data_IF_065041677696
#
_entry.id   IF_065041677696
#
_cell.length_a   1.000
_cell.length_b   1.000
_cell.length_c   1.000
_cell.angle_alpha   90.00
_cell.angle_beta   90.00
_cell.angle_gamma   90.00
#
_symmetry.space_group_name_H-M   'P 1'
#
loop_
_entity.id
_entity.type
_entity.pdbx_description
1 polymer ?
#
# COMPACT_ATOMS: atom_id res chain seq x y z
N UNK A 1 36.68 -12.99 -4.08
CA UNK A 1 36.03 -12.73 -5.10
C UNK A 1 34.60 -11.58 -3.43
N UNK A 2 34.30 -10.26 -4.11
CA UNK A 2 33.73 -9.47 -3.79
C UNK A 2 32.24 -9.12 -3.81
N UNK A 3 31.64 -9.55 -2.94
CA UNK A 3 29.96 -9.62 -2.47
C UNK A 3 29.56 -8.31 -1.91
N UNK A 4 28.92 -7.60 -2.89
CA UNK A 4 28.43 -6.42 -2.66
C UNK A 4 27.00 -6.64 -2.68
N UNK A 5 26.37 -6.86 -1.75
CA UNK A 5 25.00 -6.85 -1.16
C UNK A 5 24.02 -5.18 -1.65
N UNK A 6 23.03 -4.82 -2.35
CA UNK A 6 22.66 -4.33 -2.16
C UNK A 6 20.70 -4.67 -2.27
N UNK A 7 20.15 -3.90 -1.52
CA UNK A 7 18.71 -3.77 -0.84
C UNK A 7 18.10 -2.94 -2.02
N UNK A 8 17.20 -3.16 -2.71
CA UNK A 8 16.47 -2.53 -4.32
C UNK A 8 15.35 -2.47 -3.51
N UNK A 9 14.35 -1.56 -3.22
CA UNK A 9 12.70 -1.55 -3.61
C UNK A 9 11.98 -0.50 -4.22
N UNK A 10 10.94 -0.89 -4.57
CA UNK A 10 9.99 0.32 -5.77
C UNK A 10 9.91 0.13 -6.84
N UNK A 11 8.97 0.43 -7.65
CA UNK A 11 8.45 -0.13 -8.71
C UNK A 11 9.31 -0.20 -9.99
N UNK A 12 10.00 1.15 -9.89
CA UNK A 12 11.51 0.93 -10.88
C UNK A 12 11.96 -0.55 -10.83
N UNK A 13 12.38 -0.87 -10.13
CA UNK A 13 13.46 -1.77 -9.31
C UNK A 13 13.19 -2.97 -10.14
N UNK A 14 12.31 -3.92 -11.13
CA UNK A 14 12.04 -4.58 -11.93
C UNK A 14 12.82 -4.08 -12.90
N UNK A 15 12.50 -3.71 -13.68
CA UNK A 15 13.48 -2.66 -15.03
C UNK A 15 14.30 -2.49 -14.37
N UNK A 16 15.20 -2.46 -13.25
CA UNK A 16 16.39 -2.54 -13.14
C UNK A 16 17.50 -4.01 -13.21
N UNK A 17 16.16 -4.55 -12.74
CA UNK A 17 17.01 -5.61 -12.33
C UNK A 17 17.03 -6.42 -14.05
N UNK A 18 16.12 -6.01 -14.84
CA UNK A 18 15.91 -6.73 -16.07
C UNK A 18 16.81 -6.16 -17.04
N UNK A 19 17.70 -5.49 -16.53
CA UNK A 19 19.02 -4.65 -17.04
C UNK A 19 19.65 -5.05 -16.72
N UNK A 20 20.20 -5.40 -15.32
CA UNK A 20 21.36 -5.89 -14.47
C UNK A 20 21.47 -7.59 -14.94
N UNK A 21 20.15 -8.26 -15.20
CA UNK A 21 20.29 -9.56 -15.34
C UNK A 21 20.57 -9.38 -17.06
N UNK A 22 20.31 -8.93 -17.78
CA UNK A 22 20.50 -8.54 -19.21
C UNK A 22 22.54 -8.46 -19.87
N UNK A 23 23.21 -7.59 -18.52
CA UNK A 23 24.48 -7.23 -18.86
C UNK A 23 25.79 -8.25 -17.46
N UNK A 24 24.80 -9.27 -16.32
CA UNK A 24 25.72 -9.77 -15.27
C UNK A 24 24.90 -11.42 -15.47
N UNK A 25 26.03 -11.77 -16.76
CA UNK A 25 25.60 -13.00 -17.27
C UNK A 25 26.29 -13.67 -16.56
N UNK A 26 26.21 -15.10 -16.49
CA UNK A 26 26.69 -16.22 -16.43
C UNK A 26 26.86 -16.07 -14.24
N UNK A 27 25.89 -16.10 -13.13
CA UNK A 27 25.67 -16.13 -12.21
C UNK A 27 26.48 -15.23 -11.26
N UNK A 28 26.56 -14.14 -11.65
CA UNK A 28 27.37 -12.70 -11.45
C UNK A 28 26.16 -12.21 -11.04
N UNK A 29 24.64 -12.03 -11.10
CA UNK A 29 24.01 -11.58 -10.12
C UNK A 29 22.71 -12.33 -9.46
N UNK A 30 22.89 -12.35 -8.49
CA UNK A 30 21.80 -13.36 -7.58
C UNK A 30 20.69 -12.55 -6.70
N UNK A 31 19.11 -12.77 -7.07
CA UNK A 31 18.45 -11.88 -6.65
C UNK A 31 17.78 -13.03 -5.07
N UNK A 32 17.89 -12.18 -4.01
CA UNK A 32 16.75 -13.15 -2.92
C UNK A 32 15.88 -12.21 -2.52
N UNK A 33 15.13 -12.58 -2.77
CA UNK A 33 13.51 -11.90 -2.64
C UNK A 33 13.06 -12.06 -1.20
N UNK A 34 12.70 -11.38 -0.59
CA UNK A 34 12.40 -10.93 0.09
C UNK A 34 10.32 -11.24 0.43
N UNK A 35 9.99 -11.46 1.47
CA UNK A 35 8.39 -11.09 1.51
C UNK A 35 8.36 -10.05 2.28
N UNK A 36 7.04 -9.09 1.16
CA UNK A 36 7.12 -7.76 1.82
C UNK A 36 5.80 -7.92 3.04
N UNK A 37 5.86 -9.16 3.12
CA UNK A 37 4.86 -9.13 4.82
C UNK A 37 5.77 -9.46 5.75
N UNK A 38 5.72 -9.09 6.88
CA UNK A 38 6.21 -9.24 8.33
C UNK A 38 5.48 -10.32 8.99
N UNK A 39 5.95 -11.08 9.82
CA UNK A 39 5.40 -11.79 10.79
C UNK A 39 4.65 -11.05 11.51
N UNK A 40 3.00 -11.73 12.22
CA UNK A 40 2.51 -11.07 12.80
C UNK A 40 3.36 -9.99 14.22
N UNK A 41 4.54 -10.92 15.12
CA UNK A 41 5.35 -10.15 15.92
C UNK A 41 5.83 -9.42 15.38
N UNK A 42 6.71 -9.51 14.22
CA UNK A 42 7.50 -8.77 13.40
C UNK A 42 6.86 -7.32 12.94
N UNK A 43 5.39 -7.24 12.68
CA UNK A 43 4.83 -6.65 12.17
C UNK A 43 4.22 -5.56 13.85
N UNK A 44 3.99 -6.25 15.07
CA UNK A 44 4.00 -5.35 15.84
C UNK A 44 5.44 -4.82 16.32
N UNK A 45 6.77 -5.35 16.02
CA UNK A 45 7.85 -4.63 16.45
C UNK A 45 7.94 -3.35 15.33
N UNK A 46 7.82 -3.53 14.53
CA UNK A 46 7.49 -2.61 13.39
C UNK A 46 7.10 -1.39 13.69
N UNK A 47 5.61 -1.58 14.01
CA UNK A 47 4.66 -0.53 14.91
C UNK A 47 5.32 0.37 16.21
N UNK A 48 6.26 -0.65 17.45
CA UNK A 48 6.89 0.40 18.01
C UNK A 48 8.21 1.32 17.22
N UNK A 49 8.73 0.65 16.40
CA UNK A 49 9.85 1.19 16.14
C UNK A 49 9.60 2.41 15.32
N UNK A 50 8.05 2.49 14.43
CA UNK A 50 8.05 3.85 13.87
C UNK A 50 7.24 4.57 14.43
N UNK A 51 6.61 3.65 15.95
CA UNK A 51 5.90 4.94 16.74
C UNK A 51 7.53 5.57 17.20
N UNK A 52 8.41 4.93 18.03
CA UNK A 52 9.52 5.77 18.52
C UNK A 52 10.35 6.55 17.50
N UNK A 53 10.77 6.16 16.09
CA UNK A 53 11.22 6.68 14.91
C UNK A 53 10.58 8.62 14.61
N UNK A 54 9.23 8.22 14.91
CA UNK A 54 8.46 9.25 14.24
C UNK A 54 7.86 10.18 15.73
N UNK A 55 8.25 9.42 17.00
CA UNK A 55 7.49 10.30 17.86
C UNK A 55 6.20 10.21 18.51
N UNK A 56 5.35 9.33 17.47
CA UNK A 56 4.01 8.91 17.50
C UNK A 56 3.61 8.31 18.62
N UNK A 57 2.92 8.82 19.95
CA UNK A 57 2.51 7.88 20.78
C UNK A 57 1.49 7.07 20.50
N UNK A 58 1.88 5.68 20.88
CA UNK A 58 0.86 4.46 20.74
C UNK A 58 0.68 3.85 22.27
N UNK A 59 -0.41 3.07 22.61
CA UNK A 59 -0.73 2.01 23.49
C UNK A 59 -0.09 0.77 23.01
N UNK A 60 -0.32 0.10 24.00
CA UNK A 60 -0.26 -2.08 23.40
C UNK A 60 -1.43 -2.26 22.60
N UNK A 61 -2.67 -2.14 23.05
CA UNK A 61 -3.85 -1.88 22.32
C UNK A 61 -3.86 -1.56 21.06
N UNK A 62 -3.48 -0.21 21.11
CA UNK A 62 -3.54 0.14 19.35
C UNK A 62 -2.21 -0.50 18.73
N UNK A 63 -1.17 -0.68 19.31
CA UNK A 63 -0.39 -1.18 18.26
C UNK A 63 -0.76 -2.51 17.98
N UNK A 64 -1.30 -2.92 18.35
CA UNK A 64 -1.89 -4.50 17.97
C UNK A 64 -2.74 -4.17 17.08
N UNK A 65 -3.59 -3.73 16.99
CA UNK A 65 -5.16 -2.92 16.62
C UNK A 65 -3.48 -2.38 15.01
N UNK A 66 -3.42 -1.59 15.13
CA UNK A 66 -2.40 -1.10 13.86
C UNK A 66 -1.64 -2.57 13.39
N UNK A 67 -0.82 -3.06 13.35
CA UNK A 67 -0.17 -4.20 13.50
C UNK A 67 -1.30 -5.43 12.61
N UNK A 68 -2.44 -5.54 13.04
CA UNK A 68 -3.69 -6.48 12.88
C UNK A 68 -4.60 -5.55 11.28
N UNK A 69 -4.59 -4.16 11.21
CA UNK A 69 -5.23 -3.63 10.12
C UNK A 69 -4.03 -3.37 8.72
N UNK A 70 -2.87 -3.24 9.13
CA UNK A 70 -2.00 -2.97 8.13
C UNK A 70 -1.07 -3.92 7.39
N UNK A 71 -1.70 -5.37 8.05
CA UNK A 71 -1.30 -6.65 8.20
C UNK A 71 0.00 -7.21 8.13
N UNK A 72 0.32 -6.66 9.04
CA UNK A 72 2.04 -6.26 9.51
C UNK A 72 3.12 -6.23 7.82
N UNK A 73 1.91 -5.39 7.11
CA UNK A 73 3.09 -4.55 6.06
C UNK A 73 3.75 -2.80 6.29
N UNK A 74 4.80 -3.77 6.25
CA UNK A 74 5.66 -1.75 6.72
C UNK A 74 5.44 -0.84 6.54
N UNK A 75 5.15 -0.97 5.00
CA UNK A 75 5.17 0.33 4.21
C UNK A 75 3.62 0.73 4.54
N UNK A 76 2.60 0.23 5.26
CA UNK A 76 1.11 0.58 5.73
C UNK A 76 1.47 1.12 7.40
N UNK A 77 2.34 0.44 7.98
CA UNK A 77 2.50 0.97 9.23
C UNK A 77 2.90 2.38 8.86
N UNK A 78 3.98 2.78 7.95
CA UNK A 78 4.56 3.87 7.77
C UNK A 78 3.42 4.90 7.46
N UNK A 79 2.82 4.11 6.59
CA UNK A 79 1.64 5.47 5.98
C UNK A 79 0.68 6.08 7.12
N UNK A 80 0.27 5.03 8.06
CA UNK A 80 -0.51 5.30 9.27
C UNK A 80 0.14 6.59 10.48
N UNK A 81 1.58 5.59 10.82
CA UNK A 81 2.42 6.73 11.38
C UNK A 81 2.60 7.83 10.89
N UNK A 82 2.51 8.50 9.79
CA UNK A 82 2.72 9.75 9.12
C UNK A 82 2.03 10.06 8.01
N UNK A 83 0.72 9.87 8.60
CA UNK A 83 -1.20 10.09 8.16
C UNK A 83 -0.87 11.42 8.13
N UNK A 84 -1.13 12.02 7.58
CA UNK A 84 -1.92 14.11 7.34
C UNK A 84 -3.19 13.76 8.30
N UNK A 85 -4.05 13.04 8.19
CA UNK A 85 -5.03 13.12 8.94
C UNK A 85 -5.43 14.10 9.80
N UNK A 86 -5.99 14.82 10.29
CA UNK A 86 -5.87 16.01 10.90
C UNK A 86 -6.60 15.62 12.75
N UNK A 87 -7.29 14.35 12.37
CA UNK A 87 -7.87 13.71 13.48
C UNK A 87 -7.04 12.37 14.10
N UNK A 88 -5.81 12.24 13.35
CA UNK A 88 -4.83 11.54 13.98
C UNK A 88 -4.98 11.09 15.28
N UNK A 89 -5.21 9.83 16.16
CA UNK A 89 -4.62 9.91 17.51
C UNK A 89 -4.56 8.44 17.64
N UNK A 90 -3.18 7.83 17.49
CA UNK A 90 -2.86 6.26 17.50
C UNK A 90 -2.96 5.88 18.97
N UNK A 91 -3.24 6.81 19.65
CA UNK A 91 -3.54 6.57 21.52
C UNK A 91 -5.31 5.73 21.27
N UNK A 92 -6.11 5.91 20.63
CA UNK A 92 -7.67 5.29 20.88
C UNK A 92 -7.94 4.53 19.50
N UNK A 93 -8.22 3.03 19.85
CA UNK A 93 -9.13 2.76 18.58
C UNK A 93 -9.30 3.13 17.40
N UNK A 94 -10.27 4.52 17.91
CA UNK A 94 -11.38 5.11 17.02
C UNK A 94 -9.95 6.33 16.09
N UNK A 95 -8.97 6.60 16.50
CA UNK A 95 -8.27 7.47 16.01
C UNK A 95 -7.32 6.21 14.90
N UNK A 96 -7.12 5.71 15.21
CA UNK A 96 -6.50 4.24 14.60
C UNK A 96 -7.38 4.03 13.55
N UNK A 97 -8.49 3.61 13.51
CA UNK A 97 -9.51 3.28 12.57
C UNK A 97 -9.77 4.28 11.48
N UNK A 98 -9.76 5.68 12.20
CA UNK A 98 -9.97 6.55 10.99
C UNK A 98 -9.07 7.30 10.18
N UNK A 99 -7.74 6.84 10.92
CA UNK A 99 -6.37 6.99 10.27
C UNK A 99 -5.89 5.75 8.97
N UNK A 100 -6.60 5.06 9.62
CA UNK A 100 -6.19 3.90 8.40
C UNK A 100 -7.16 4.13 7.54
N UNK A 101 -8.61 4.02 7.95
CA UNK A 101 -9.53 4.59 6.45
C UNK A 101 -9.42 5.95 5.99
N UNK A 102 -8.91 7.26 6.59
CA UNK A 102 -8.32 8.15 5.83
C UNK A 102 -7.04 7.71 4.39
N UNK A 103 -5.87 6.86 5.27
CA UNK A 103 -4.65 6.25 4.36
C UNK A 103 -5.42 5.78 3.40
N UNK A 104 -6.11 4.77 3.21
CA UNK A 104 -6.94 4.34 2.48
C UNK A 104 -8.40 5.19 1.30
N UNK A 105 -8.99 5.71 1.73
CA UNK A 105 -9.80 6.87 1.30
C UNK A 105 -9.76 7.69 0.40
N UNK A 106 -8.76 8.88 1.53
CA UNK A 106 -8.40 10.05 0.42
C UNK A 106 -7.43 10.43 -0.43
N UNK A 107 -7.91 10.56 -1.46
CA UNK A 107 -7.41 10.26 -3.15
C UNK A 107 -5.57 10.80 -2.91
N UNK A 108 -5.31 12.04 -2.09
CA UNK A 108 -3.98 11.87 -1.63
C UNK A 108 -3.35 11.78 -0.26
N UNK A 109 -3.75 10.57 0.28
CA UNK A 109 -2.54 9.83 1.12
C UNK A 109 -2.18 9.33 0.61
N UNK A 110 -0.68 8.51 0.97
CA UNK A 110 0.29 7.85 0.76
C UNK A 110 0.06 6.75 0.00
N UNK A 111 -0.73 5.79 0.91
CA UNK A 111 -1.34 4.59 0.58
C UNK A 111 -2.05 4.80 -0.70
N UNK A 112 -3.62 5.70 -0.86
CA UNK A 112 -4.01 5.82 -2.08
C UNK A 112 -3.18 6.43 -3.50
N UNK A 113 -2.69 6.80 -3.02
CA UNK A 113 -1.87 7.44 -4.49
C UNK A 113 -0.91 6.21 -4.51
N UNK A 114 -0.19 5.41 -3.83
CA UNK A 114 0.74 4.44 -3.98
C UNK A 114 0.05 3.08 -4.97
N UNK A 115 -1.11 3.04 -4.32
CA UNK A 115 -2.05 2.23 -4.91
C UNK A 115 -2.28 1.83 -6.59
N UNK A 116 -2.82 3.82 -6.26
CA UNK A 116 -3.70 3.85 -7.87
C UNK A 116 -2.41 3.99 -9.09
N UNK A 117 -1.01 4.05 -8.30
CA UNK A 117 -0.26 4.22 -9.33
C UNK A 117 0.04 2.72 -9.93
N UNK A 118 -0.12 1.80 -8.93
CA UNK A 118 -0.01 0.16 -9.34
C UNK A 118 -0.62 -0.05 -10.19
N UNK A 119 -2.10 0.14 -9.94
CA UNK A 119 -3.59 -0.03 -10.94
C UNK A 119 -3.39 0.38 -12.11
N UNK A 120 -2.87 2.08 -11.97
CA UNK A 120 -2.45 3.07 -13.02
C UNK A 120 -1.40 2.33 -14.29
N UNK A 121 -0.21 1.78 -13.91
CA UNK A 121 0.87 0.94 -14.12
C UNK A 121 0.45 -0.52 -14.77
N UNK A 122 -0.35 -1.31 -14.47
CA UNK A 122 -0.68 -2.43 -14.40
C UNK A 122 -2.05 -2.58 -15.61
N UNK A 123 -3.14 -1.89 -15.75
CA UNK A 123 -3.80 -1.38 -16.75
C UNK A 123 -3.05 -0.83 -18.17
N UNK A 124 -2.06 -0.10 -18.16
CA UNK A 124 -1.27 0.28 -19.12
C UNK A 124 -0.21 -1.08 -19.32
N UNK A 125 -0.26 -2.25 -18.80
CA UNK A 125 0.29 -3.55 -19.14
C UNK A 125 -0.68 -4.41 -19.99
N UNK A 126 -1.50 -4.39 -19.42
CA UNK A 126 -2.58 -5.49 -19.37
C UNK A 126 -3.94 -4.58 -20.48
N UNK A 127 -3.29 -4.41 -21.79
CA UNK A 127 -4.00 -4.29 -23.02
C UNK A 127 -5.38 -3.31 -22.31
N UNK A 128 -4.88 -1.88 -22.94
CA UNK A 128 -5.89 -1.18 -22.72
C UNK A 128 -7.84 -1.44 -23.00
N UNK A 129 -8.24 -2.54 -23.77
CA UNK A 129 -9.41 -2.76 -24.16
C UNK A 129 -10.20 -3.68 -23.28
N UNK A 130 -9.66 -4.43 -22.02
CA UNK A 130 -9.92 -5.16 -21.31
C UNK A 130 -10.07 -4.50 -19.86
N UNK A 131 -9.27 -3.37 -19.70
CA UNK A 131 -8.43 -2.96 -18.50
C UNK A 131 -9.61 -2.17 -17.84
N UNK A 132 -10.99 -1.73 -18.15
CA UNK A 132 -12.25 -1.85 -17.03
C UNK A 132 -13.08 -2.59 -16.83
N UNK A 133 -13.44 -3.83 -17.96
CA UNK A 133 -13.80 -4.98 -17.66
C UNK A 133 -13.05 -5.74 -15.91
N UNK A 134 -11.85 -5.26 -15.88
CA UNK A 134 -10.83 -6.06 -15.09
C UNK A 134 -11.46 -5.00 -13.82
N UNK A 135 -11.43 -3.87 -13.95
CA UNK A 135 -11.25 -3.15 -12.98
C UNK A 135 -12.61 -3.49 -12.45
N UNK A 136 -13.69 -3.22 -13.03
CA UNK A 136 -15.44 -3.92 -12.77
C UNK A 136 -15.70 -4.91 -12.21
N UNK A 137 -14.54 -6.11 -12.23
CA UNK A 137 -15.03 -7.03 -12.21
C UNK A 137 -14.24 -7.48 -10.67
N UNK A 138 -13.57 -6.83 -10.35
CA UNK A 138 -12.22 -6.53 -9.02
C UNK A 138 -13.23 -5.59 -8.10
N UNK A 139 -13.88 -4.84 -8.60
CA UNK A 139 -15.24 -3.98 -7.27
C UNK A 139 -16.18 -4.63 -7.08
N UNK A 140 -16.69 -5.59 -8.10
CA UNK A 140 -18.19 -6.34 -8.08
C UNK A 140 -17.61 -7.88 -7.13
N UNK A 141 -16.74 -8.01 -7.03
CA UNK A 141 -16.06 -9.26 -6.37
C UNK A 141 -15.11 -8.89 -5.47
N UNK A 142 -15.29 -8.20 -4.47
CA UNK A 142 -14.11 -7.75 -3.81
C UNK A 142 -13.86 -9.31 -2.70
N UNK A 143 -12.67 -9.62 -2.90
CA UNK A 143 -11.61 -10.08 -2.10
C UNK A 143 -10.45 -9.77 -1.83
N UNK A 144 -10.28 -9.11 -0.46
CA UNK A 144 -9.20 -8.66 -0.10
C UNK A 144 -9.38 -7.09 -0.14
N UNK A 145 -8.18 -6.54 -0.15
CA UNK A 145 -8.04 -4.79 -0.03
C UNK A 145 -7.93 -4.14 -0.72
N UNK A 146 -7.56 -4.74 -2.07
CA UNK A 146 -7.51 -4.63 -3.56
C UNK A 146 -9.48 -3.99 -3.86
N UNK A 147 -10.43 -4.39 -3.59
CA UNK A 147 -11.64 -3.63 -3.27
C UNK A 147 -12.02 -2.23 -3.12
N UNK A 148 -11.51 -2.29 -2.00
CA UNK A 148 -11.87 -0.90 -1.42
C UNK A 148 -10.84 0.20 -2.01
N UNK A 149 -9.60 0.34 -2.59
CA UNK A 149 -8.54 0.91 -3.38
C UNK A 149 -9.42 1.52 -4.55
N UNK A 150 -10.12 0.24 -5.61
CA UNK A 150 -10.57 0.56 -6.58
C UNK A 150 -12.12 1.46 -6.51
N UNK A 151 -12.76 1.11 -5.22
CA UNK A 151 -14.00 2.14 -5.14
C UNK A 151 -13.75 3.19 -4.81
N UNK A 152 -12.51 3.57 -3.82
CA UNK A 152 -12.20 4.81 -3.76
C UNK A 152 -11.64 6.05 -5.47
N UNK A 153 -11.19 4.83 -5.95
CA UNK A 153 -11.13 5.36 -7.37
C UNK A 153 -11.69 5.82 -8.53
N UNK A 154 -12.84 4.99 -8.91
CA UNK A 154 -14.05 5.07 -9.18
C UNK A 154 -14.76 6.24 -8.86
N UNK A 155 -14.60 6.42 -7.74
CA UNK A 155 -15.55 7.93 -7.04
C UNK A 155 -14.69 8.96 -7.45
N UNK A 156 -13.45 9.10 -7.97
CA UNK A 156 -12.53 10.01 -8.54
C UNK A 156 -12.84 9.98 -10.23
N UNK A 157 -13.31 9.54 -10.82
CA UNK A 157 -13.63 9.28 -12.30
C UNK A 157 -15.25 9.75 -12.10
N UNK A 158 -16.07 9.76 -10.96
CA UNK A 158 -17.53 9.98 -10.97
C UNK A 158 -17.54 11.56 -10.65
N UNK A 159 -16.39 12.34 -10.49
CA UNK A 159 -16.40 13.50 -10.28
C UNK A 159 -17.13 14.34 -11.39
N UNK A 160 -16.95 13.89 -12.61
CA UNK A 160 -17.60 14.68 -13.80
C UNK A 160 -19.00 14.39 -14.19
N UNK A 161 -19.53 13.07 -13.85
CA UNK A 161 -20.91 12.60 -13.85
C UNK A 161 -21.84 11.87 -12.61
N UNK A 162 -21.54 12.35 -11.50
CA UNK A 162 -22.33 11.65 -10.58
C UNK A 162 -22.86 12.19 -9.35
N UNK A 163 -24.08 13.19 -9.80
CA UNK A 163 -24.63 14.07 -9.02
C UNK A 163 -26.37 12.90 -9.29
N UNK A 164 -25.96 12.41 -10.04
CA UNK A 164 -27.74 11.50 -10.79
C UNK A 164 -27.20 10.18 -10.32
N UNK A 165 -28.01 9.82 -8.81
CA UNK A 165 -28.46 8.33 -8.84
C UNK A 165 -28.79 7.77 -7.83
N UNK A 166 -28.72 8.00 -6.79
CA UNK A 166 -29.10 7.89 -5.39
C UNK A 166 -29.98 8.67 -4.47
N UNK A 167 -31.07 9.22 -5.23
CA UNK A 167 -32.32 9.74 -4.88
C UNK A 167 -33.38 8.89 -5.48
N UNK A 168 -33.81 7.68 -5.25
CA UNK A 168 -34.60 7.06 -5.21
C UNK A 168 -34.57 5.22 -5.23
#
# INVERSE_FOLDING_TARGET
SKIAPMLVTGSYVGWLIEIAGRYLEGGRLSEIYMNPYLTPEKGLEAVYRYSECFGEPVTNETAVLIGELCMSDPFFISCVMQSSYAGRDLTTAEGVADTVNHEITDRYSEMSRTWGEYIRLTLARVNDRHAKAILLHLSRHPSGQLPLALRVQDSAHAGDRLLCGLAH
#
